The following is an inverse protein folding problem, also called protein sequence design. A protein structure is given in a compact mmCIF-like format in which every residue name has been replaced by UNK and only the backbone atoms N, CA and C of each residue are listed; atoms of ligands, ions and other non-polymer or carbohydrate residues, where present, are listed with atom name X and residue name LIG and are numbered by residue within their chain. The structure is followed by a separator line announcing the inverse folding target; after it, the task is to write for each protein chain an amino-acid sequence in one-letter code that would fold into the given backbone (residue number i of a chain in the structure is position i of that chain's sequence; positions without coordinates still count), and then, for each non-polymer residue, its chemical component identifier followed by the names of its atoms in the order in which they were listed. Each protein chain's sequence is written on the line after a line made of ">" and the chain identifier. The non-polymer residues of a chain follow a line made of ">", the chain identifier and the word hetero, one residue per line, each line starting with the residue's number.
data_IF_936860208746
#
_entry.id   IF_936860208746
#
_cell.length_a   1.000
_cell.length_b   1.000
_cell.length_c   1.000
_cell.angle_alpha   90.00
_cell.angle_beta   90.00
_cell.angle_gamma   90.00
#
_symmetry.space_group_name_H-M   'P 1'
#
loop_
_entity.id
_entity.type
_entity.pdbx_description
1 polymer ?
#
# COMPACT_ATOMS: atom_id res chain seq x y z
N UNK A 1 54.55 70.87 -82.43
CA UNK A 1 53.28 70.87 -82.42
C UNK A 1 52.76 69.80 -82.59
N UNK A 2 51.76 69.60 -82.38
CA UNK A 2 50.88 68.19 -82.82
C UNK A 2 50.91 66.86 -82.23
N UNK A 3 50.05 66.60 -80.71
CA UNK A 3 49.67 65.51 -79.92
C UNK A 3 49.10 64.57 -81.13
N UNK A 4 49.18 63.49 -81.06
CA UNK A 4 48.31 62.11 -81.23
C UNK A 4 48.14 61.18 -80.12
N UNK A 5 47.49 61.06 -79.45
CA UNK A 5 47.58 60.06 -78.47
C UNK A 5 46.43 59.28 -78.76
N UNK A 6 46.56 57.75 -79.16
CA UNK A 6 45.68 56.73 -80.02
C UNK A 6 45.49 56.31 -78.25
N UNK A 7 43.84 56.52 -77.97
CA UNK A 7 43.24 56.14 -76.91
C UNK A 7 42.96 54.78 -77.34
N UNK A 8 43.50 53.70 -76.28
CA UNK A 8 42.67 52.05 -76.38
C UNK A 8 41.70 52.01 -75.83
N UNK A 9 40.64 51.84 -76.71
CA UNK A 9 39.15 51.80 -75.66
C UNK A 9 39.17 50.73 -75.53
N UNK A 10 39.47 49.96 -74.16
CA UNK A 10 39.12 49.03 -73.28
C UNK A 10 37.48 49.28 -73.11
N UNK A 11 36.21 48.69 -74.28
CA UNK A 11 35.04 48.09 -73.81
C UNK A 11 35.11 46.93 -72.66
N UNK A 12 34.91 47.72 -71.02
CA UNK A 12 34.26 46.83 -70.45
C UNK A 12 33.07 46.63 -70.14
N UNK A 13 32.81 45.54 -71.75
CA UNK A 13 31.27 44.73 -71.13
C UNK A 13 30.96 44.95 -69.59
N UNK A 14 30.94 45.67 -68.94
CA UNK A 14 30.29 45.43 -67.50
C UNK A 14 28.78 44.55 -67.85
N UNK A 15 28.79 43.35 -67.60
CA UNK A 15 27.55 42.42 -67.52
C UNK A 15 26.44 43.19 -66.54
N UNK A 16 26.03 43.48 -66.87
CA UNK A 16 24.67 44.08 -66.13
C UNK A 16 23.85 42.59 -65.85
N UNK A 17 24.29 41.78 -64.81
CA UNK A 17 23.22 40.59 -64.05
C UNK A 17 21.37 41.83 -63.63
N UNK A 18 20.79 41.22 -65.09
CA UNK A 18 19.47 41.34 -64.50
C UNK A 18 19.08 40.55 -63.35
N UNK A 19 19.31 41.57 -62.57
CA UNK A 19 18.59 41.11 -61.46
C UNK A 19 17.64 40.12 -61.12
N UNK A 20 17.60 38.37 -60.72
CA UNK A 20 16.25 38.05 -61.41
C UNK A 20 15.41 38.25 -59.94
N UNK A 21 14.36 38.52 -60.14
CA UNK A 21 13.05 38.69 -58.99
C UNK A 21 12.91 37.62 -58.78
N UNK A 22 13.13 36.88 -57.57
CA UNK A 22 13.25 35.81 -57.38
C UNK A 22 11.61 35.12 -56.15
N UNK A 23 10.81 36.61 -56.04
CA UNK A 23 9.37 36.50 -55.59
C UNK A 23 8.85 37.40 -56.36
N UNK A 24 8.29 37.37 -57.27
CA UNK A 24 7.14 38.36 -57.79
C UNK A 24 6.14 39.33 -57.33
N UNK A 25 5.24 37.88 -56.85
CA UNK A 25 4.29 38.72 -56.02
C UNK A 25 4.40 39.49 -55.33
N UNK A 26 5.46 39.46 -54.00
CA UNK A 26 5.96 40.87 -53.29
C UNK A 26 6.51 41.67 -54.02
N UNK A 27 7.61 41.30 -54.32
CA UNK A 27 8.17 42.53 -55.64
C UNK A 27 7.02 43.60 -56.31
N UNK A 28 5.52 42.95 -56.86
CA UNK A 28 4.46 44.00 -57.16
C UNK A 28 3.43 44.17 -56.26
N UNK A 29 3.71 43.93 -54.66
CA UNK A 29 3.24 44.29 -54.31
C UNK A 29 3.73 45.60 -53.69
N UNK A 30 4.95 45.66 -53.25
CA UNK A 30 6.07 46.46 -52.80
C UNK A 30 5.94 47.55 -54.25
N UNK A 31 5.67 47.31 -55.65
CA UNK A 31 5.16 48.35 -56.51
C UNK A 31 4.65 48.91 -56.75
N UNK A 32 3.20 48.89 -55.50
CA UNK A 32 2.27 49.25 -55.61
C UNK A 32 2.71 50.50 -54.79
N UNK A 33 3.19 50.80 -54.06
CA UNK A 33 3.25 51.69 -52.77
C UNK A 33 4.93 52.37 -52.57
N UNK A 34 5.96 51.66 -53.43
CA UNK A 34 7.31 52.27 -53.83
C UNK A 34 8.25 51.69 -55.38
N UNK A 35 8.89 52.91 -55.26
CA UNK A 35 9.35 52.95 -56.72
C UNK A 35 10.16 51.93 -56.94
N UNK A 36 10.47 51.21 -58.33
CA UNK A 36 10.88 50.37 -58.61
C UNK A 36 12.72 50.30 -57.94
N UNK A 37 13.11 51.37 -58.42
CA UNK A 37 14.30 51.66 -57.39
C UNK A 37 14.43 51.10 -55.99
N UNK A 38 13.80 51.97 -55.40
CA UNK A 38 13.48 51.74 -53.86
C UNK A 38 13.47 50.04 -53.26
N UNK A 39 12.52 48.88 -54.24
CA UNK A 39 12.37 47.71 -54.27
C UNK A 39 13.57 46.74 -54.62
N UNK A 40 14.14 47.27 -55.32
CA UNK A 40 15.51 46.73 -55.50
C UNK A 40 16.75 47.09 -55.02
N UNK A 41 16.35 47.87 -54.17
CA UNK A 41 17.36 48.40 -53.29
C UNK A 41 17.26 47.17 -51.70
N UNK A 42 18.99 47.53 -51.07
CA UNK A 42 19.04 46.89 -49.87
C UNK A 42 19.07 48.02 -48.87
N UNK A 43 18.03 48.88 -47.96
CA UNK A 43 18.57 49.61 -48.02
C UNK A 43 19.15 50.07 -46.27
N UNK A 44 19.29 49.02 -45.49
CA UNK A 44 20.25 48.62 -44.19
C UNK A 44 21.20 48.04 -44.41
N UNK A 45 21.56 47.67 -46.02
CA UNK A 45 22.93 46.57 -46.25
C UNK A 45 22.84 45.22 -45.35
N UNK A 46 21.94 44.37 -45.05
CA UNK A 46 21.80 43.43 -44.77
C UNK A 46 21.92 42.00 -45.60
N UNK A 47 22.18 42.18 -46.99
CA UNK A 47 21.86 41.13 -47.98
C UNK A 47 20.52 40.71 -48.47
N UNK A 48 19.34 41.22 -47.77
CA UNK A 48 17.77 41.20 -47.76
C UNK A 48 17.41 42.35 -49.07
N UNK A 49 16.79 42.36 -49.87
CA UNK A 49 16.08 43.25 -50.50
C UNK A 49 14.90 43.94 -49.71
N UNK A 50 15.03 44.90 -49.95
CA UNK A 50 13.37 46.04 -49.86
C UNK A 50 12.09 45.18 -49.58
N UNK A 51 12.34 44.65 -50.88
CA UNK A 51 10.81 43.96 -51.08
C UNK A 51 10.60 42.91 -50.34
N UNK A 52 11.78 42.12 -49.92
CA UNK A 52 11.48 40.71 -49.20
C UNK A 52 11.72 40.91 -47.54
N UNK A 53 12.25 42.05 -47.18
CA UNK A 53 12.91 42.43 -46.58
C UNK A 53 11.33 42.84 -45.36
N UNK A 54 11.42 42.66 -43.78
CA UNK A 54 9.90 42.47 -42.83
C UNK A 54 10.84 44.30 -42.39
N UNK A 55 11.91 43.88 -41.91
CA UNK A 55 12.24 45.06 -41.45
C UNK A 55 13.40 45.91 -41.96
N UNK A 56 12.90 47.18 -43.02
CA UNK A 56 13.94 47.44 -44.17
C UNK A 56 14.49 48.46 -43.68
N UNK A 57 14.34 48.72 -42.24
CA UNK A 57 15.66 50.24 -41.61
C UNK A 57 16.65 49.50 -40.86
N UNK A 58 16.28 48.40 -40.66
CA UNK A 58 17.17 47.78 -39.39
C UNK A 58 18.07 46.58 -39.88
N UNK A 59 19.47 46.62 -39.83
CA UNK A 59 20.06 45.06 -40.11
C UNK A 59 19.82 43.97 -39.16
N UNK A 60 18.91 42.72 -39.76
CA UNK A 60 18.84 41.71 -39.80
C UNK A 60 19.33 40.17 -40.07
N UNK A 61 18.48 39.02 -39.95
CA UNK A 61 18.98 37.87 -40.12
C UNK A 61 18.44 37.78 -41.21
N UNK A 62 18.92 36.87 -42.76
CA UNK A 62 17.98 36.18 -43.82
C UNK A 62 17.32 35.40 -43.23
N UNK A 63 17.16 34.53 -42.45
CA UNK A 63 16.98 33.77 -41.93
C UNK A 63 15.16 34.06 -41.14
N UNK A 64 15.29 35.11 -40.66
CA UNK A 64 14.07 36.01 -40.72
C UNK A 64 13.90 37.64 -41.33
N UNK A 65 14.07 37.01 -42.23
CA UNK A 65 13.55 38.28 -43.62
C UNK A 65 14.07 39.75 -43.51
N UNK A 66 15.02 39.60 -42.92
CA UNK A 66 16.11 41.02 -42.85
C UNK A 66 15.88 41.38 -41.53
N UNK A 67 14.94 41.14 -40.69
CA UNK A 67 14.81 41.18 -39.09
C UNK A 67 15.99 40.64 -38.15
N UNK A 68 16.38 41.46 -36.97
CA UNK A 68 17.16 41.50 -36.35
C UNK A 68 16.99 40.06 -35.20
N UNK A 69 17.44 39.44 -34.66
CA UNK A 69 17.08 38.63 -33.48
C UNK A 69 18.43 39.11 -32.70
N UNK A 70 18.22 39.75 -31.48
CA UNK A 70 18.93 40.19 -30.30
C UNK A 70 19.34 39.79 -29.12
N UNK A 71 18.87 38.74 -28.72
CA UNK A 71 19.18 38.03 -27.80
C UNK A 71 19.41 36.70 -28.88
N UNK A 72 19.57 35.76 -29.77
CA UNK A 72 19.80 34.79 -30.44
C UNK A 72 19.06 33.54 -29.99
N UNK A 73 17.63 33.74 -29.33
CA UNK A 73 16.24 32.82 -28.62
C UNK A 73 15.66 32.15 -30.52
N UNK A 74 16.02 32.58 -31.29
CA UNK A 74 15.25 32.49 -32.37
C UNK A 74 13.95 32.50 -32.98
N UNK A 75 13.87 33.79 -32.63
CA UNK A 75 12.57 34.27 -32.70
C UNK A 75 13.03 36.01 -33.01
N UNK A 76 11.97 36.12 -34.10
CA UNK A 76 12.82 37.85 -34.52
C UNK A 76 12.54 38.76 -33.68
N UNK A 77 13.26 40.25 -33.15
CA UNK A 77 12.83 41.27 -32.51
C UNK A 77 11.28 41.65 -32.53
N UNK A 78 10.74 41.58 -33.89
CA UNK A 78 9.35 42.06 -33.98
C UNK A 78 8.12 40.85 -33.41
N UNK A 79 8.76 40.08 -33.37
CA UNK A 79 7.39 38.93 -32.43
C UNK A 79 8.07 38.38 -31.44
N UNK A 80 9.14 38.77 -30.80
CA UNK A 80 9.84 38.68 -29.25
C UNK A 80 9.43 39.41 -28.61
N UNK A 81 8.58 39.12 -27.23
CA UNK A 81 7.65 40.20 -26.21
C UNK A 81 9.18 40.51 -25.21
N UNK A 82 9.79 39.39 -25.42
CA UNK A 82 11.43 39.90 -24.27
C UNK A 82 13.02 39.88 -25.13
N UNK A 83 12.90 40.73 -26.51
CA UNK A 83 13.90 40.84 -27.18
C UNK A 83 15.62 40.77 -26.91
N UNK A 84 15.67 41.42 -25.44
CA UNK A 84 16.66 41.11 -24.93
C UNK A 84 17.40 39.84 -24.02
N UNK A 85 16.51 39.47 -23.79
CA UNK A 85 16.48 37.96 -22.66
C UNK A 85 15.99 37.00 -23.71
N UNK A 86 16.46 35.71 -23.88
CA UNK A 86 16.39 34.65 -24.47
C UNK A 86 15.11 33.51 -23.72
N UNK A 87 14.56 33.30 -24.37
CA UNK A 87 13.44 32.77 -24.16
C UNK A 87 12.55 31.85 -24.95
N UNK A 88 11.29 30.50 -24.40
CA UNK A 88 11.02 29.91 -25.00
C UNK A 88 10.19 30.35 -26.30
N UNK A 89 9.91 29.73 -27.39
CA UNK A 89 8.78 30.06 -28.59
C UNK A 89 7.54 29.97 -28.07
N UNK A 90 7.11 29.14 -26.45
CA UNK A 90 6.25 28.60 -25.86
C UNK A 90 5.65 29.95 -25.17
N UNK A 91 6.77 30.82 -24.96
CA UNK A 91 6.17 31.98 -24.06
C UNK A 91 6.93 33.07 -24.71
N UNK A 92 6.92 33.42 -26.21
CA UNK A 92 6.85 34.34 -27.00
C UNK A 92 8.23 35.11 -26.72
N UNK A 93 9.29 33.86 -26.39
CA UNK A 93 10.72 34.77 -26.18
C UNK A 93 10.72 35.12 -24.77
N UNK A 94 9.81 35.12 -24.15
CA UNK A 94 9.91 35.67 -22.84
C UNK A 94 10.37 34.44 -21.57
N UNK A 95 11.65 34.26 -21.00
CA UNK A 95 11.89 33.36 -19.98
C UNK A 95 10.70 32.89 -19.09
N UNK A 96 10.75 32.49 -18.47
CA UNK A 96 9.37 31.56 -17.82
C UNK A 96 10.00 32.10 -16.13
N UNK A 97 9.16 33.02 -15.43
CA UNK A 97 9.38 33.74 -14.02
C UNK A 97 9.37 32.30 -12.63
N UNK A 98 10.22 32.35 -12.11
CA UNK A 98 10.42 31.72 -10.38
C UNK A 98 9.84 33.00 -9.34
N UNK A 99 9.01 33.38 -9.44
CA UNK A 99 8.47 34.38 -8.43
C UNK A 99 8.96 34.03 -7.06
N UNK A 100 9.50 32.62 -6.43
CA UNK A 100 9.74 33.05 -4.97
C UNK A 100 11.08 32.05 -5.07
N UNK A 101 11.97 31.88 -6.38
CA UNK A 101 13.24 31.47 -6.28
C UNK A 101 13.68 30.38 -5.64
N UNK A 102 12.83 29.32 -5.83
CA UNK A 102 12.73 27.86 -5.70
C UNK A 102 13.82 26.85 -6.33
N UNK A 103 13.80 27.57 -7.72
CA UNK A 103 14.17 26.57 -8.92
C UNK A 103 13.31 25.73 -9.73
N UNK A 104 12.38 25.55 -9.41
CA UNK A 104 10.65 25.33 -10.39
C UNK A 104 10.61 27.01 -10.81
N UNK A 105 9.83 26.59 -11.89
CA UNK A 105 9.74 27.94 -12.94
C UNK A 105 8.47 28.10 -12.49
N UNK A 106 7.34 29.46 -12.70
CA UNK A 106 5.93 29.51 -11.88
C UNK A 106 4.71 28.49 -13.09
N UNK A 107 5.19 28.22 -14.04
CA UNK A 107 4.80 27.18 -14.60
C UNK A 107 4.58 25.67 -13.92
N UNK A 108 5.40 25.52 -13.50
CA UNK A 108 5.68 23.88 -13.27
C UNK A 108 5.29 23.98 -11.94
N UNK A 109 5.72 24.84 -11.04
CA UNK A 109 5.50 25.15 -9.60
C UNK A 109 4.36 24.81 -9.12
N UNK A 110 3.29 24.57 -8.26
CA UNK A 110 2.43 24.11 -7.60
C UNK A 110 2.33 25.32 -6.73
N UNK A 111 3.54 25.58 -6.04
CA UNK A 111 2.89 26.45 -5.23
C UNK A 111 3.96 27.97 -5.48
N UNK A 112 3.77 28.49 -6.30
CA UNK A 112 4.47 29.60 -6.99
C UNK A 112 4.79 31.23 -5.85
N UNK A 113 4.49 31.43 -4.27
CA UNK A 113 4.64 31.80 -3.89
C UNK A 113 5.38 31.36 -3.34
N UNK A 114 5.82 30.00 -2.39
CA UNK A 114 6.58 29.31 -1.00
C UNK A 114 7.35 28.52 -1.62
N UNK A 115 8.13 28.81 -1.18
CA UNK A 115 9.86 28.09 -1.47
C UNK A 115 9.42 26.68 -1.16
N UNK A 116 9.51 25.78 -1.82
CA UNK A 116 10.15 24.32 -1.57
C UNK A 116 10.72 23.78 -3.05
N UNK A 117 11.02 22.30 -2.20
CA UNK A 117 12.20 21.52 -3.05
C UNK A 117 11.40 21.27 -4.69
N UNK A 118 12.04 20.91 -5.54
CA UNK A 118 12.13 20.59 -6.76
C UNK A 118 11.21 19.11 -6.96
N UNK A 119 11.53 18.40 -5.75
CA UNK A 119 11.20 17.19 -5.64
C UNK A 119 10.00 16.94 -5.50
N UNK A 120 9.26 18.06 -4.59
CA UNK A 120 7.59 18.18 -4.62
C UNK A 120 7.15 19.44 -5.28
N UNK A 121 7.54 19.25 -6.65
CA UNK A 121 6.77 20.64 -7.06
C UNK A 121 7.23 22.35 -6.89
N UNK A 122 8.14 22.55 -6.38
CA UNK A 122 8.23 24.10 -5.90
C UNK A 122 6.82 24.32 -4.50
N UNK A 123 6.47 23.00 -4.10
CA UNK A 123 6.01 23.28 -2.24
C UNK A 123 6.38 22.68 -1.40
N UNK A 124 6.66 23.38 -0.08
CA UNK A 124 7.01 22.71 1.34
C UNK A 124 6.44 21.29 1.72
N UNK A 125 7.84 20.39 1.90
CA UNK A 125 6.41 19.52 2.54
C UNK A 125 5.65 19.80 4.01
N UNK A 126 4.92 19.34 4.21
CA UNK A 126 3.94 19.82 5.55
C UNK A 126 4.13 18.31 6.37
N UNK A 127 3.74 18.84 7.67
CA UNK A 127 3.79 18.18 8.94
C UNK A 127 2.70 18.55 9.69
N UNK A 128 1.30 17.58 9.29
CA UNK A 128 -0.02 17.77 9.64
C UNK A 128 -0.02 17.99 11.18
N UNK A 129 0.47 16.96 11.58
CA UNK A 129 -0.09 16.72 13.33
C UNK A 129 1.28 17.13 14.11
N UNK A 130 2.17 17.89 13.41
CA UNK A 130 3.78 18.53 14.12
C UNK A 130 4.27 17.79 14.96
N UNK A 131 4.25 16.50 14.85
CA UNK A 131 5.23 16.10 15.35
C UNK A 131 7.35 16.17 15.14
N UNK A 132 7.54 16.69 14.23
CA UNK A 132 8.49 16.78 13.58
C UNK A 132 8.76 16.06 12.23
N UNK A 133 8.16 14.86 11.64
CA UNK A 133 8.27 14.00 10.88
C UNK A 133 7.55 14.21 9.49
N UNK A 134 8.21 14.65 8.28
CA UNK A 134 7.33 14.81 7.35
C UNK A 134 5.81 14.11 6.81
N UNK A 135 4.73 14.64 5.89
CA UNK A 135 3.79 13.32 5.75
C UNK A 135 3.87 12.39 5.02
N UNK A 136 4.99 12.68 4.45
CA UNK A 136 5.82 11.86 3.64
C UNK A 136 6.72 10.51 3.91
N UNK A 137 7.33 10.78 5.40
CA UNK A 137 7.79 9.82 5.99
C UNK A 137 7.24 9.37 7.31
N UNK A 138 6.49 9.93 7.54
CA UNK A 138 5.51 9.50 8.37
C UNK A 138 4.48 8.36 8.32
N UNK A 139 4.50 7.35 9.03
CA UNK A 139 3.28 6.05 8.71
C UNK A 139 2.22 6.31 9.73
N UNK A 140 1.77 7.67 10.23
CA UNK A 140 0.40 8.20 10.98
C UNK A 140 0.49 9.73 10.82
N UNK A 141 0.17 9.87 9.31
CA UNK A 141 0.71 11.58 9.23
C UNK A 141 -0.68 12.57 10.21
N UNK A 142 -1.48 12.26 10.57
CA UNK A 142 -2.75 12.81 11.37
C UNK A 142 -2.35 12.57 12.71
N UNK A 143 -1.52 12.04 13.46
CA UNK A 143 -1.60 11.49 14.92
C UNK A 143 -0.40 11.92 15.26
N UNK A 144 0.11 13.11 15.81
CA UNK A 144 1.43 12.75 16.16
C UNK A 144 2.04 11.77 16.79
N UNK A 145 3.38 11.21 16.62
CA UNK A 145 4.13 10.52 17.51
C UNK A 145 5.51 10.67 17.39
N UNK A 146 5.90 9.52 18.00
CA UNK A 146 7.76 9.40 17.69
C UNK A 146 8.45 8.96 16.65
N UNK A 147 9.97 9.76 16.40
CA UNK A 147 10.97 9.10 15.25
C UNK A 147 10.86 7.80 15.71
N UNK A 148 11.46 7.50 16.85
CA UNK A 148 12.04 5.78 17.24
C UNK A 148 10.54 4.92 16.81
N UNK A 149 8.84 5.46 16.28
CA UNK A 149 7.78 4.62 16.04
C UNK A 149 7.85 4.95 14.33
N UNK A 150 8.85 5.96 13.72
CA UNK A 150 8.11 6.62 12.10
C UNK A 150 6.85 7.29 12.40
N UNK A 151 6.78 8.03 13.11
CA UNK A 151 5.74 9.41 13.59
C UNK A 151 3.94 8.70 14.32
N UNK A 152 4.10 7.53 14.26
CA UNK A 152 3.19 7.06 15.02
C UNK A 152 3.55 6.94 16.75
N UNK A 153 1.98 7.02 17.52
CA UNK A 153 2.19 6.33 18.86
C UNK A 153 2.71 5.77 19.43
N UNK A 154 3.33 5.15 20.14
CA UNK A 154 3.41 4.07 20.92
C UNK A 154 1.94 3.19 21.13
N UNK A 155 2.15 1.82 20.71
CA UNK A 155 1.06 1.35 20.96
C UNK A 155 1.06 0.80 22.64
N UNK A 156 0.06 1.85 23.03
CA UNK A 156 -0.50 1.75 24.39
C UNK A 156 -1.45 0.09 24.61
N UNK A 157 -0.50 -0.60 24.54
CA UNK A 157 -0.46 -1.99 24.90
C UNK A 157 -1.07 -1.74 26.61
N UNK A 158 -2.26 -1.83 26.86
CA UNK A 158 -2.72 -2.02 28.38
C UNK A 158 -2.33 -3.32 29.00
N UNK A 159 -1.22 -2.80 29.82
CA UNK A 159 -0.79 -3.91 30.33
C UNK A 159 -1.55 -4.07 31.73
N UNK A 160 -2.23 -5.30 31.62
CA UNK A 160 -3.37 -5.61 32.64
C UNK A 160 -2.51 -5.92 34.00
N UNK A 161 -2.58 -5.54 35.08
CA UNK A 161 -1.91 -5.76 36.15
C UNK A 161 -2.53 -7.10 36.60
N UNK A 162 -1.80 -7.95 37.47
CA UNK A 162 -2.01 -9.03 37.88
C UNK A 162 -3.53 -9.28 38.89
N UNK A 163 -3.79 -8.09 39.81
CA UNK A 163 -4.82 -8.34 40.20
C UNK A 163 -6.34 -7.75 39.16
N UNK A 164 -6.42 -7.13 38.36
CA UNK A 164 -6.99 -7.01 36.64
C UNK A 164 -7.31 -8.08 36.30
N UNK A 165 -6.06 -8.74 36.02
CA UNK A 165 -6.12 -10.54 35.30
C UNK A 165 -6.93 -10.95 36.20
N UNK A 166 -6.52 -11.68 37.21
CA UNK A 166 -7.58 -12.38 38.27
C UNK A 166 -8.79 -11.78 38.45
N UNK A 167 -9.49 -10.72 38.27
CA UNK A 167 -10.50 -10.15 38.39
C UNK A 167 -11.71 -10.61 37.48
N UNK A 168 -10.84 -10.43 35.90
CA UNK A 168 -11.28 -11.23 34.88
C UNK A 168 -11.72 -12.57 34.83
N UNK A 169 -10.65 -12.79 35.32
CA UNK A 169 -11.30 -14.79 35.70
C UNK A 169 -12.13 -15.16 36.84
N UNK A 170 -12.30 -14.04 37.47
CA UNK A 170 -13.17 -14.32 38.43
C UNK A 170 -14.68 -14.17 38.54
N UNK A 171 -14.90 -12.99 37.18
CA UNK A 171 -16.13 -12.29 36.95
C UNK A 171 -16.52 -13.68 35.59
N UNK A 172 -15.15 -14.49 35.15
CA UNK A 172 -15.79 -15.03 33.84
C UNK A 172 -16.45 -16.46 34.56
N UNK A 173 -15.34 -16.89 35.68
CA UNK A 173 -15.72 -18.25 36.62
C UNK A 173 -17.44 -18.13 37.02
N UNK A 174 -17.55 -16.64 37.90
CA UNK A 174 -18.74 -16.44 38.43
C UNK A 174 -20.07 -16.05 37.13
N UNK A 175 -19.84 -16.03 36.11
CA UNK A 175 -21.07 -15.97 35.15
C UNK A 175 -20.92 -16.79 34.13
N UNK A 176 -20.22 -17.91 34.39
CA UNK A 176 -20.29 -19.48 33.33
C UNK A 176 -20.36 -20.39 34.58
N UNK A 177 -20.90 -20.43 35.63
CA UNK A 177 -20.96 -21.46 36.92
C UNK A 177 -21.94 -22.21 36.10
N UNK A 178 -23.09 -21.96 35.75
CA UNK A 178 -23.79 -22.86 34.89
C UNK A 178 -23.51 -23.72 33.95
N UNK A 179 -22.78 -23.07 33.10
CA UNK A 179 -22.09 -23.62 31.66
C UNK A 179 -21.32 -25.36 32.01
N UNK A 180 -22.21 -26.48 31.80
CA UNK A 180 -22.29 -27.83 31.88
C UNK A 180 -21.37 -27.61 30.31
N UNK A 181 -19.75 -27.61 30.12
CA UNK A 181 -19.27 -27.76 29.46
C UNK A 181 -19.11 -29.23 28.48
N UNK A 182 -18.90 -30.07 29.86
CA UNK A 182 -18.97 -31.48 29.80
C UNK A 182 -20.30 -31.91 28.96
N UNK A 183 -21.19 -32.01 29.39
CA UNK A 183 -22.54 -32.20 28.65
C UNK A 183 -22.41 -31.20 27.36
N UNK A 184 -22.43 -30.05 27.36
CA UNK A 184 -22.02 -29.61 25.88
C UNK A 184 -21.43 -30.43 24.95
N UNK A 185 -20.34 -30.95 25.33
CA UNK A 185 -19.04 -32.19 24.68
C UNK A 185 -19.74 -33.00 24.10
N UNK A 186 -20.40 -33.32 25.02
CA UNK A 186 -21.72 -34.78 24.91
C UNK A 186 -22.42 -35.05 23.72
N UNK A 187 -23.43 -33.48 23.52
CA UNK A 187 -24.20 -33.27 22.38
C UNK A 187 -23.28 -33.01 21.23
N UNK A 188 -22.03 -32.37 21.35
CA UNK A 188 -21.46 -32.20 20.24
C UNK A 188 -20.95 -33.68 19.47
N UNK A 189 -20.17 -34.37 20.54
CA UNK A 189 -18.90 -35.45 19.87
C UNK A 189 -20.55 -36.60 19.04
N UNK A 190 -21.88 -36.44 20.03
CA UNK A 190 -22.97 -37.57 19.80
C UNK A 190 -23.14 -37.34 18.09
N UNK A 191 -22.68 -36.28 17.35
CA UNK A 191 -23.26 -35.78 15.89
C UNK A 191 -21.75 -35.97 15.11
N UNK A 192 -20.83 -36.49 15.77
CA UNK A 192 -19.93 -37.45 15.11
C UNK A 192 -19.86 -38.53 14.24
N UNK A 193 -19.81 -38.30 13.00
CA UNK A 193 -20.27 -40.09 12.58
C UNK A 193 -18.67 -40.16 11.87
N UNK A 194 -18.66 -41.29 12.62
CA UNK A 194 -17.45 -41.96 12.66
C UNK A 194 -16.86 -42.81 11.00
N UNK A 195 -17.91 -42.34 10.53
CA UNK A 195 -17.82 -43.17 9.07
C UNK A 195 -16.90 -42.14 7.73
N UNK A 196 -17.14 -41.22 8.34
CA UNK A 196 -16.09 -40.41 7.36
C UNK A 196 -14.56 -39.91 7.71
N UNK A 197 -14.50 -40.73 9.06
CA UNK A 197 -13.05 -40.76 9.11
C UNK A 197 -12.64 -41.97 9.06
N UNK A 198 -11.42 -41.90 8.21
CA UNK A 198 -11.15 -43.40 7.58
C UNK A 198 -10.00 -43.29 7.67
N UNK A 199 -8.90 -42.77 7.91
CA UNK A 199 -7.41 -42.66 8.17
C UNK A 199 -7.10 -42.94 9.99
N UNK A 200 -6.00 -43.48 10.16
CA UNK A 200 -5.41 -44.08 11.51
C UNK A 200 -5.02 -42.75 11.93
N UNK A 201 -4.72 -41.79 11.37
CA UNK A 201 -4.43 -40.41 12.23
C UNK A 201 -5.40 -39.75 12.22
N UNK A 202 -6.22 -38.90 13.00
CA UNK A 202 -7.32 -38.16 12.99
C UNK A 202 -6.91 -36.48 13.78
N UNK A 203 -6.63 -35.59 13.62
CA UNK A 203 -6.49 -34.51 13.68
C UNK A 203 -7.60 -33.76 14.52
N UNK A 204 -7.65 -32.70 15.88
CA UNK A 204 -8.76 -32.47 16.41
C UNK A 204 -8.70 -30.66 16.60
N UNK A 205 -9.25 -30.25 16.02
CA UNK A 205 -8.89 -28.74 16.27
C UNK A 205 -10.29 -28.26 16.79
N UNK A 206 -10.19 -27.77 17.66
CA UNK A 206 -10.89 -26.41 18.47
C UNK A 206 -11.04 -25.20 18.19
N UNK A 207 -11.86 -24.18 17.26
CA UNK A 207 -11.66 -22.76 17.04
C UNK A 207 -12.77 -22.23 17.42
N UNK A 208 -12.72 -20.90 17.62
CA UNK A 208 -14.02 -19.84 17.60
C UNK A 208 -14.14 -19.72 19.50
N UNK A 209 -13.15 -20.32 20.19
CA UNK A 209 -13.00 -19.73 21.85
C UNK A 209 -12.46 -18.11 21.68
N UNK A 210 -12.11 -17.16 20.68
CA UNK A 210 -11.80 -15.90 20.72
C UNK A 210 -13.04 -15.40 20.05
N UNK A 211 -13.21 -13.89 21.07
CA UNK A 211 -14.16 -12.50 20.89
C UNK A 211 -13.41 -11.71 20.04
N UNK A 212 -11.70 -11.75 20.41
CA UNK A 212 -10.87 -11.22 19.44
C UNK A 212 -10.26 -11.10 18.31
N UNK A 213 -10.50 -10.45 17.40
CA UNK A 213 -10.44 -10.73 15.76
C UNK A 213 -8.98 -11.06 15.98
N UNK A 214 -8.87 -11.02 14.12
CA UNK A 214 -7.55 -11.84 13.51
C UNK A 214 -6.75 -10.37 13.83
N UNK A 215 -5.61 -10.61 14.17
CA UNK A 215 -4.22 -9.88 14.31
C UNK A 215 -3.83 -9.67 15.44
N UNK A 216 -3.59 -10.63 16.78
CA UNK A 216 -3.32 -10.53 17.86
C UNK A 216 -1.86 -10.38 17.88
N UNK A 217 -1.07 -9.22 18.12
CA UNK A 217 0.08 -9.07 19.07
C UNK A 217 -0.01 -10.49 20.08
N UNK A 218 0.91 -11.65 20.05
CA UNK A 218 0.87 -12.26 21.29
C UNK A 218 1.12 -12.11 22.34
N UNK A 219 1.95 -11.04 22.33
CA UNK A 219 1.91 -10.47 23.97
C UNK A 219 1.24 -9.71 24.88
N UNK A 220 0.26 -9.71 23.88
CA UNK A 220 -1.69 -8.62 24.38
C UNK A 220 -2.10 -9.25 25.12
N UNK A 221 -1.95 -9.09 26.62
CA UNK A 221 -2.79 -9.71 27.93
C UNK A 221 -4.39 -9.05 28.30
N UNK A 222 -5.31 -8.58 26.64
CA UNK A 222 -6.10 -8.37 27.26
C UNK A 222 -7.15 -8.93 27.61
N UNK A 223 -8.10 -8.33 28.63
CA UNK A 223 -9.20 -9.18 28.86
C UNK A 223 -9.87 -9.86 28.07
N UNK A 224 -10.07 -9.91 27.28
CA UNK A 224 -10.31 -10.27 26.19
C UNK A 224 -9.68 -12.25 25.66
N UNK A 225 -8.28 -11.40 25.26
CA UNK A 225 -7.91 -12.58 25.48
C UNK A 225 -7.97 -13.68 26.66
N UNK A 226 -7.94 -13.33 27.81
CA UNK A 226 -7.69 -13.97 28.87
C UNK A 226 -9.06 -14.58 29.26
N UNK A 227 -10.60 -14.21 28.68
CA UNK A 227 -11.59 -14.80 28.91
C UNK A 227 -11.66 -15.74 27.50
N UNK A 228 -11.11 -15.75 26.43
CA UNK A 228 -10.96 -16.44 25.04
C UNK A 228 -9.90 -17.82 26.17
N UNK A 229 -8.73 -17.87 26.61
CA UNK A 229 -8.44 -18.81 26.86
C UNK A 229 -9.36 -19.69 27.93
N UNK A 230 -9.94 -18.95 28.93
CA UNK A 230 -10.20 -19.37 30.09
C UNK A 230 -11.73 -20.45 29.51
N UNK A 231 -12.55 -20.08 28.63
CA UNK A 231 -13.66 -20.88 27.39
C UNK A 231 -13.19 -21.46 26.87
N UNK A 232 -11.67 -21.64 26.29
CA UNK A 232 -11.21 -22.83 25.82
C UNK A 232 -10.92 -23.56 26.71
N UNK A 233 -10.07 -23.63 27.78
CA UNK A 233 -9.87 -24.34 29.05
C UNK A 233 -11.25 -25.16 29.83
N UNK A 234 -12.13 -24.64 29.57
CA UNK A 234 -13.35 -24.90 30.39
C UNK A 234 -14.04 -26.03 29.53
N UNK A 235 -14.13 -25.68 28.01
CA UNK A 235 -14.80 -27.00 27.20
C UNK A 235 -13.25 -27.52 27.07
N UNK A 236 -12.02 -27.75 26.75
CA UNK A 236 -11.29 -28.59 26.06
C UNK A 236 -10.44 -28.88 26.72
N UNK A 237 -10.92 -29.35 28.32
CA UNK A 237 -9.93 -30.71 28.96
C UNK A 237 -9.77 -31.98 28.88
N UNK A 238 -9.38 -32.33 30.13
CA UNK A 238 -9.02 -33.83 29.67
C UNK A 238 -9.77 -34.35 29.67
N UNK A 239 -11.35 -34.64 30.35
CA UNK A 239 -12.66 -35.16 30.72
C UNK A 239 -13.18 -35.19 29.55
N UNK A 240 -13.18 -33.72 28.43
CA UNK A 240 -13.71 -34.20 27.42
C UNK A 240 -12.62 -34.62 25.93
N UNK A 241 -11.36 -34.25 26.12
CA UNK A 241 -10.45 -34.95 25.33
C UNK A 241 -10.89 -36.66 25.30
N UNK A 242 -10.79 -37.47 26.71
CA UNK A 242 -11.31 -38.57 26.84
C UNK A 242 -12.38 -39.11 26.05
N UNK A 243 -13.32 -38.52 26.53
CA UNK A 243 -14.53 -38.39 25.73
C UNK A 243 -14.58 -38.71 24.17
N UNK A 244 -13.82 -37.82 23.62
CA UNK A 244 -13.81 -37.50 22.35
C UNK A 244 -12.46 -39.04 22.07
N UNK A 245 -11.60 -39.33 22.94
CA UNK A 245 -10.59 -40.79 22.39
C UNK A 245 -11.21 -41.94 22.55
N UNK A 246 -12.48 -42.15 23.43
CA UNK A 246 -13.41 -43.19 23.08
C UNK A 246 -14.37 -43.62 22.15
N UNK A 247 -14.08 -42.11 21.55
CA UNK A 247 -15.29 -42.74 20.15
C UNK A 247 -14.56 -42.75 19.23
N UNK A 248 -13.04 -42.80 19.39
CA UNK A 248 -12.25 -43.82 18.16
C UNK A 248 -11.05 -44.20 18.83
N UNK A 249 -11.27 -45.10 19.71
CA UNK A 249 -10.21 -46.16 20.33
C UNK A 249 -9.12 -46.87 19.59
N UNK A 250 -9.17 -47.07 18.41
CA UNK A 250 -8.45 -47.39 17.56
C UNK A 250 -7.80 -46.41 16.23
N UNK A 251 -7.98 -45.18 16.50
CA UNK A 251 -7.32 -43.84 16.13
C UNK A 251 -6.10 -43.38 16.81
N UNK A 252 -5.01 -42.80 15.94
CA UNK A 252 -4.02 -41.92 17.17
C UNK A 252 -4.58 -40.18 16.53
N UNK A 253 -5.06 -39.97 18.12
CA UNK A 253 -5.94 -38.74 17.75
C UNK A 253 -4.85 -37.02 17.99
N UNK A 254 -4.59 -36.21 17.59
CA UNK A 254 -3.56 -35.14 17.39
C UNK A 254 -4.68 -33.91 17.89
N UNK A 255 -4.70 -33.08 18.88
CA UNK A 255 -4.61 -31.77 19.33
C UNK A 255 -4.03 -31.12 18.13
N UNK A 256 -4.22 -30.53 17.43
CA UNK A 256 -3.81 -29.24 16.87
C UNK A 256 -4.46 -27.64 17.41
N UNK A 257 -3.74 -27.51 17.99
CA UNK A 257 -3.91 -25.86 18.49
C UNK A 257 -4.03 -24.99 16.87
N UNK A 258 -4.89 -24.19 17.13
CA UNK A 258 -4.56 -23.14 15.74
C UNK A 258 -3.33 -22.15 16.14
N UNK A 259 -2.57 -22.17 17.19
CA UNK A 259 -0.83 -22.03 17.25
C UNK A 259 -0.33 -22.59 17.95
N UNK A 260 1.10 -22.57 17.53
CA UNK A 260 1.83 -23.92 18.02
C UNK A 260 2.47 -23.56 19.46
N UNK A 261 2.09 -22.63 20.10
CA UNK A 261 3.08 -22.48 21.26
C UNK A 261 2.13 -22.87 22.33
N UNK A 262 0.69 -22.29 22.71
CA UNK A 262 -0.05 -22.25 24.09
C UNK A 262 -0.90 -23.26 24.37
N UNK A 263 -1.38 -24.05 23.21
CA UNK A 263 -2.27 -25.23 23.61
C UNK A 263 -0.71 -26.58 24.15
N UNK A 264 0.39 -26.31 23.42
CA UNK A 264 1.19 -27.18 23.76
C UNK A 264 1.61 -27.61 25.17
N UNK A 265 2.26 -25.92 26.14
CA UNK A 265 2.31 -25.69 27.09
C UNK A 265 1.47 -26.46 28.22
N UNK A 266 -0.15 -26.02 28.07
CA UNK A 266 -1.41 -26.61 28.67
C UNK A 266 -1.27 -28.13 28.69
N UNK A 267 -1.28 -28.55 27.56
CA UNK A 267 -1.27 -30.20 27.61
C UNK A 267 -0.35 -30.96 28.02
N UNK A 268 0.95 -30.63 27.94
CA UNK A 268 1.86 -30.82 28.63
C UNK A 268 2.32 -30.94 30.15
N UNK A 269 1.33 -29.74 30.75
CA UNK A 269 0.96 -29.80 31.82
C UNK A 269 0.36 -30.67 32.62
N UNK A 270 -1.41 -30.83 31.91
CA UNK A 270 -2.45 -31.23 32.44
C UNK A 270 -2.41 -32.50 32.05
N UNK A 271 -1.70 -33.59 30.98
CA UNK A 271 -2.16 -34.36 30.73
C UNK A 271 -1.18 -35.26 31.17
N UNK A 272 -1.35 -36.07 32.26
CA UNK A 272 -0.27 -37.95 32.55
C UNK A 272 0.29 -38.46 31.36
N UNK A 273 1.21 -37.99 30.71
CA UNK A 273 1.80 -39.27 30.24
C UNK A 273 2.94 -39.86 30.55
N UNK A 274 2.49 -40.96 30.77
CA UNK A 274 3.09 -42.00 31.55
C UNK A 274 4.23 -42.78 30.87
N UNK A 275 5.54 -43.01 30.85
CA UNK A 275 6.89 -42.98 30.37
C UNK A 275 7.22 -41.77 29.46
N UNK A 276 7.14 -40.66 29.53
CA UNK A 276 7.82 -39.94 28.44
C UNK A 276 9.15 -38.72 29.34
N UNK A 277 9.93 -38.80 28.98
CA UNK A 277 11.10 -37.76 29.20
C UNK A 277 10.56 -35.67 28.97
N UNK A 278 10.13 -34.93 29.95
CA UNK A 278 10.09 -33.82 29.77
C UNK A 278 10.40 -33.56 28.59
N UNK A 279 11.74 -33.55 28.68
CA UNK A 279 12.75 -33.50 27.20
C UNK A 279 12.24 -33.19 26.16
N UNK A 280 11.38 -34.29 26.34
CA UNK A 280 11.28 -34.97 24.72
C UNK A 280 9.85 -34.13 24.44
N UNK A 281 9.05 -33.39 25.26
CA UNK A 281 7.93 -33.11 25.10
C UNK A 281 7.79 -31.48 23.99
N UNK A 282 7.88 -31.27 22.74
CA UNK A 282 7.36 -29.91 21.93
C UNK A 282 6.03 -30.08 21.14
N UNK A 283 6.12 -28.48 20.88
CA UNK A 283 4.57 -28.19 20.04
C UNK A 283 4.27 -29.38 18.61
N UNK A 284 5.40 -30.21 18.73
CA UNK A 284 5.76 -31.11 17.28
C UNK A 284 5.68 -32.39 18.00
N UNK A 285 5.19 -32.76 19.09
CA UNK A 285 5.18 -34.51 19.18
C UNK A 285 4.16 -35.02 19.45
N UNK A 286 3.88 -35.85 18.65
CA UNK A 286 2.97 -37.18 18.29
C UNK A 286 2.44 -38.01 19.40
N UNK A 287 1.16 -38.38 19.93
CA UNK A 287 1.15 -39.30 21.03
C UNK A 287 -0.16 -40.05 19.95
N UNK A 288 0.16 -41.36 20.64
CA UNK A 288 -1.52 -42.03 20.57
C UNK A 288 -2.63 -41.87 21.77
N UNK A 289 -3.37 -42.41 21.02
CA UNK A 289 -4.64 -43.10 21.83
C UNK A 289 -4.70 -43.33 23.53
N UNK A 290 -3.52 -44.22 24.35
CA UNK A 290 -3.18 -44.55 25.02
C UNK A 290 -1.74 -43.72 25.98
N UNK A 291 -1.77 -42.53 24.92
CA UNK A 291 -0.86 -41.49 25.89
C UNK A 291 0.96 -41.96 25.18
N UNK A 292 1.20 -42.95 24.57
CA UNK A 292 2.52 -43.26 24.08
C UNK A 292 2.87 -42.35 23.07
N UNK A 293 4.14 -42.07 23.45
CA UNK A 293 4.86 -41.01 22.26
C UNK A 293 5.01 -41.71 21.30
N UNK A 294 5.21 -41.14 19.67
CA UNK A 294 4.92 -42.01 18.54
C UNK A 294 6.78 -41.26 18.23
N UNK A 295 6.42 -39.68 17.94
CA UNK A 295 7.72 -39.44 16.94
C UNK A 295 7.20 -37.34 17.46
N UNK A 296 8.75 -36.78 17.40
CA UNK A 296 9.02 -35.62 16.73
C UNK A 296 9.40 -34.72 15.60
N UNK A 297 8.27 -34.51 15.16
CA UNK A 297 8.60 -33.46 13.83
C UNK A 297 8.73 -32.15 13.42
N UNK A 298 9.79 -32.05 12.32
CA UNK A 298 10.36 -30.63 11.91
C UNK A 298 10.00 -29.88 10.86
N UNK A 299 10.01 -28.56 11.16
CA UNK A 299 9.16 -27.39 10.82
C UNK A 299 9.06 -27.18 9.18
N UNK A 300 9.54 -28.03 8.63
CA UNK A 300 9.13 -28.19 6.78
C UNK A 300 8.52 -29.37 6.63
N UNK A 301 8.10 -30.10 7.01
CA UNK A 301 7.35 -30.93 6.50
C UNK A 301 5.96 -31.18 8.07
N UNK A 302 5.46 -31.60 8.00
CA UNK A 302 4.57 -32.97 7.64
C UNK A 302 2.90 -32.71 7.86
N UNK A 303 2.14 -32.14 6.45
CA UNK A 303 0.52 -32.51 6.46
C UNK A 303 1.04 -34.56 6.46
N UNK A 304 0.41 -34.76 7.29
CA UNK A 304 0.42 -36.26 7.17
C UNK A 304 -0.46 -36.61 6.34
N UNK A 305 -0.40 -36.75 5.10
CA UNK A 305 -1.29 -36.83 3.90
C UNK A 305 -2.33 -37.75 3.85
N UNK A 306 -2.01 -39.14 4.97
CA UNK A 306 -3.42 -39.95 5.29
C UNK A 306 -3.90 -39.68 6.69
N UNK A 307 -4.72 -38.38 6.53
CA UNK A 307 -4.97 -38.47 8.11
C UNK A 307 -6.66 -37.93 7.50
N UNK A 308 -7.27 -37.59 8.76
CA UNK A 308 -8.51 -37.28 8.76
C UNK A 308 -8.71 -35.63 9.85
N UNK A 309 -9.11 -34.90 9.62
CA UNK A 309 -9.23 -33.64 10.20
C UNK A 309 -11.09 -33.28 11.12
N UNK A 310 -11.02 -33.54 12.58
CA UNK A 310 -12.22 -32.74 12.76
C UNK A 310 -12.03 -31.47 13.07
N UNK A 311 -12.78 -29.98 12.81
CA UNK A 311 -12.43 -29.10 12.94
C UNK A 311 -14.21 -28.69 13.75
N UNK A 312 -14.05 -28.35 14.98
CA UNK A 312 -15.27 -27.56 15.84
C UNK A 312 -14.91 -26.38 16.29
N UNK A 313 -15.98 -25.18 16.16
CA UNK A 313 -15.84 -24.05 15.76
C UNK A 313 -16.74 -23.77 16.88
N UNK A 314 -16.60 -23.65 17.85
CA UNK A 314 -17.49 -23.07 19.24
C UNK A 314 -17.60 -21.29 19.38
N UNK A 315 -18.68 -20.56 19.27
CA UNK A 315 -19.20 -19.68 19.47
C UNK A 315 -19.85 -19.76 20.83
N UNK A 316 -19.40 -19.14 21.62
CA UNK A 316 -20.22 -19.03 23.15
C UNK A 316 -20.97 -17.91 23.69
N UNK A 317 -22.18 -17.32 23.51
CA UNK A 317 -22.84 -16.61 24.13
C UNK A 317 -23.12 -16.53 25.52
N UNK A 318 -22.47 -16.04 26.07
CA UNK A 318 -22.23 -16.10 27.49
C UNK A 318 -23.40 -15.25 28.33
N UNK A 319 -23.88 -14.02 27.60
CA UNK A 319 -25.61 -13.06 27.92
C UNK A 319 -26.25 -14.36 27.93
N UNK A 320 -26.97 -15.14 27.16
CA UNK A 320 -28.04 -15.80 26.79
C UNK A 320 -28.27 -17.47 27.17
N UNK A 321 -26.87 -17.42 27.47
CA UNK A 321 -26.74 -19.03 27.41
C UNK A 321 -26.90 -19.94 26.72
N UNK A 322 -25.97 -19.59 25.47
CA UNK A 322 -26.03 -20.01 24.35
C UNK A 322 -24.92 -20.62 23.86
N UNK A 323 -24.52 -21.38 23.00
CA UNK A 323 -23.44 -21.80 22.19
C UNK A 323 -24.19 -22.10 20.76
N UNK A 324 -23.32 -21.49 19.46
CA UNK A 324 -23.33 -21.71 18.35
C UNK A 324 -22.39 -22.81 18.19
N UNK A 325 -22.48 -23.84 17.13
CA UNK A 325 -21.10 -25.29 17.27
C UNK A 325 -21.60 -25.11 16.04
N UNK A 326 -19.72 -25.11 15.26
CA UNK A 326 -19.74 -25.68 13.31
C UNK A 326 -19.26 -26.53 13.57
N UNK A 327 -19.25 -27.29 12.69
CA UNK A 327 -18.59 -28.72 12.45
C UNK A 327 -18.44 -29.21 10.94
N UNK A 328 -17.59 -28.79 10.15
CA UNK A 328 -17.94 -28.76 9.14
C UNK A 328 -18.56 -27.50 8.20
N UNK A 329 -19.85 -27.78 7.19
CA UNK A 329 -20.74 -27.01 6.86
C UNK A 329 -21.87 -26.91 7.77
N UNK A 330 -22.15 -28.01 8.69
CA UNK A 330 -22.95 -28.33 10.01
C UNK A 330 -22.93 -27.06 11.09
N UNK A 331 -24.04 -26.55 11.14
CA UNK A 331 -24.40 -25.51 12.25
C UNK A 331 -25.12 -26.01 13.02
N UNK A 332 -24.79 -26.30 14.79
CA UNK A 332 -26.50 -26.72 15.39
C UNK A 332 -25.89 -25.25 16.47
N UNK A 333 -26.79 -25.15 17.45
CA UNK A 333 -27.53 -23.90 18.48
C UNK A 333 -27.87 -24.90 19.63
N UNK A 334 -27.36 -24.66 21.05
CA UNK A 334 -27.33 -25.08 22.25
C UNK A 334 -27.83 -24.25 23.32
N UNK A 335 -28.81 -24.89 24.38
CA UNK A 335 -29.14 -23.86 25.36
C UNK A 335 -28.52 -24.52 26.26
N UNK A 336 -27.88 -23.80 27.43
CA UNK A 336 -27.82 -23.92 28.58
C UNK A 336 -28.67 -23.69 29.75
N UNK A 337 -29.33 -24.36 30.25
CA UNK A 337 -30.60 -24.58 31.53
C UNK A 337 -30.66 -25.83 32.20
N UNK A 338 -29.93 -25.28 33.58
CA UNK A 338 -30.18 -25.91 34.35
C UNK A 338 -28.97 -27.04 34.98
N UNK A 339 -27.81 -26.65 34.01
CA UNK A 339 -26.88 -27.75 33.88
C UNK A 339 -27.17 -28.75 33.03
N UNK A 340 -28.35 -28.68 32.31
CA UNK A 340 -28.49 -29.01 30.91
C UNK A 340 -27.92 -28.54 29.75
N UNK A 341 -27.78 -29.36 28.86
CA UNK A 341 -27.68 -28.72 27.19
C UNK A 341 -28.42 -29.13 26.44
N UNK A 342 -29.32 -28.34 25.85
CA UNK A 342 -30.33 -28.91 25.02
C UNK A 342 -30.12 -28.44 23.48
N UNK A 343 -30.36 -29.14 22.54
CA UNK A 343 -30.10 -28.73 21.08
C UNK A 343 -31.29 -27.78 20.95
N UNK A 344 -31.21 -26.38 20.24
CA UNK A 344 -32.06 -25.19 19.95
C UNK A 344 -32.14 -24.97 18.52
N UNK A 345 -33.46 -24.39 17.92
CA UNK A 345 -33.43 -23.77 16.68
C UNK A 345 -32.31 -22.73 16.64
N UNK A 346 -32.33 -22.35 14.84
CA UNK A 346 -31.63 -21.46 14.64
C UNK A 346 -32.69 -20.24 15.07
N UNK A 347 -33.60 -19.87 14.95
CA UNK A 347 -34.79 -18.92 15.17
C UNK A 347 -35.07 -18.89 17.04
N UNK A 348 -34.59 -20.05 18.25
CA UNK A 348 -34.66 -20.29 19.41
C UNK A 348 -32.93 -18.91 19.52
N UNK A 349 -32.28 -19.35 18.84
CA UNK A 349 -31.08 -19.13 18.99
C UNK A 349 -30.92 -17.65 19.30
N UNK A 350 -31.65 -16.77 18.40
CA UNK A 350 -31.90 -14.96 17.71
C UNK A 350 -32.08 -14.72 18.46
N UNK A 351 -33.55 -15.34 19.23
CA UNK A 351 -34.72 -14.56 20.47
C UNK A 351 -34.11 -14.64 21.28
#
# INVERSE_FOLDING_TARGET
>A
MKIKASAVLFFVISCFHAQEITDKDAFEKCRKENSRRTCLSDKDNDGVMFYLDQCPNVQGLAEFKGCPDSDGDGIPDTDDHCFEVAGPLENKGCPWPDADGDGTIDKDDVCPTVNGPVENNGCPWTDMDGDGIWDKDDACPTVAGKVELNGCLPLIRHLYSAEELKKVEEDFLARTKNYNYHALADQIFKKIEKKYYKHKILYISVLNVFSAGCGMDRTDYSADNLVSRLKYKAFWDDRNFKKLANIFPEKTIIPVPRSPDFAYKYLSEHINFKGVPKSKLDDRTVFNAKGNFVKTVKSKEVVILESDLIQISLNMEEKNNKAEVLMGDLIYYFEFKNAEVKEISKSDYYN
#
